data_IF_316892635331
#
_entry.id   IF_316892635331
#
_cell.length_a   1.000
_cell.length_b   1.000
_cell.length_c   1.000
_cell.angle_alpha   90.00
_cell.angle_beta   90.00
_cell.angle_gamma   90.00
#
_symmetry.space_group_name_H-M   'P 1'
#
loop_
_entity.id
_entity.type
_entity.pdbx_description
1 polymer ?
#
# COMPACT_ATOMS: atom_id res chain seq x y z
N UNK A 1 -3.73 -12.28 -7.12
CA UNK A 1 -2.65 -12.59 -5.68
C UNK A 1 -4.38 -12.33 -4.87
N UNK A 2 -4.88 -13.84 -4.00
CA UNK A 2 -5.93 -13.25 -3.21
C UNK A 2 -5.52 -13.40 -1.84
N UNK A 3 -5.57 -12.45 -1.06
CA UNK A 3 -5.04 -12.34 0.54
C UNK A 3 -6.21 -13.59 1.32
N UNK A 4 -5.40 -13.61 2.61
CA UNK A 4 -5.98 -14.58 3.72
C UNK A 4 -6.48 -13.68 4.46
N UNK A 5 -7.58 -14.52 4.87
CA UNK A 5 -8.88 -13.93 6.14
C UNK A 5 -8.56 -13.31 7.40
N UNK A 6 -7.06 -14.04 7.45
CA UNK A 6 -6.50 -14.16 9.02
C UNK A 6 -5.34 -13.56 8.63
N UNK A 7 -5.02 -12.40 9.67
CA UNK A 7 -3.65 -11.70 9.19
C UNK A 7 -2.73 -12.22 9.90
N UNK A 8 -1.14 -12.09 9.43
CA UNK A 8 -0.32 -12.43 9.59
C UNK A 8 0.37 -12.16 11.27
N UNK A 9 0.59 -12.87 11.79
CA UNK A 9 1.25 -12.32 13.39
C UNK A 9 2.82 -11.75 13.14
N UNK A 10 3.10 -11.12 14.26
CA UNK A 10 4.16 -10.30 14.04
C UNK A 10 5.62 -11.30 14.00
N UNK A 11 5.22 -12.83 14.26
CA UNK A 11 5.71 -13.49 14.21
C UNK A 11 6.72 -13.69 12.92
N UNK A 12 5.46 -14.47 12.46
CA UNK A 12 5.58 -14.38 10.52
C UNK A 12 5.96 -13.62 9.78
N UNK A 13 5.66 -12.34 10.11
CA UNK A 13 5.79 -10.99 9.29
C UNK A 13 7.60 -10.91 9.49
N UNK A 14 8.36 -11.21 10.96
CA UNK A 14 9.51 -10.89 11.62
C UNK A 14 10.83 -12.16 10.79
N UNK A 15 9.75 -13.19 10.81
CA UNK A 15 10.29 -14.53 10.03
C UNK A 15 10.55 -14.59 8.24
N UNK A 16 9.66 -14.00 7.74
CA UNK A 16 9.03 -13.38 6.34
C UNK A 16 10.15 -12.69 6.04
N UNK A 17 10.52 -11.64 6.44
CA UNK A 17 11.74 -10.29 6.81
C UNK A 17 13.04 -10.74 6.42
N UNK A 18 13.31 -11.63 7.78
CA UNK A 18 14.66 -12.48 7.57
C UNK A 18 14.85 -13.48 6.93
N UNK A 19 13.90 -14.21 6.64
CA UNK A 19 14.46 -15.21 5.06
C UNK A 19 14.66 -14.11 3.61
N UNK A 20 13.53 -13.44 3.29
CA UNK A 20 14.07 -12.23 2.38
C UNK A 20 14.94 -11.40 2.15
N UNK A 21 15.46 -11.25 3.69
CA UNK A 21 17.25 -10.43 3.78
C UNK A 21 18.22 -11.50 3.62
N UNK A 22 17.73 -13.31 3.57
CA UNK A 22 19.20 -13.84 3.39
C UNK A 22 18.75 -14.25 1.83
N UNK A 23 17.82 -14.13 1.30
CA UNK A 23 17.86 -14.59 -0.33
C UNK A 23 18.63 -13.55 -1.01
N UNK A 24 18.63 -12.53 -0.37
CA UNK A 24 20.08 -11.63 -1.60
C UNK A 24 20.90 -11.03 -1.22
N UNK A 25 22.59 -10.47 -1.43
CA UNK A 25 22.75 -9.90 -0.77
C UNK A 25 22.61 -8.27 -0.64
N UNK A 26 22.00 -7.90 -1.16
CA UNK A 26 20.98 -6.46 -1.55
C UNK A 26 20.27 -6.28 -0.60
N UNK A 27 19.83 -7.13 0.01
CA UNK A 27 18.53 -7.22 0.61
C UNK A 27 18.96 -6.99 2.16
N UNK A 28 18.26 -6.26 3.22
CA UNK A 28 19.14 -6.37 4.61
C UNK A 28 17.75 -5.59 5.55
N UNK A 29 17.71 -6.02 6.66
CA UNK A 29 17.16 -5.17 7.85
C UNK A 29 17.92 -4.19 8.26
N UNK A 30 17.18 -3.00 8.39
CA UNK A 30 17.11 -1.89 9.29
C UNK A 30 17.41 -2.70 10.67
N UNK A 31 18.23 -1.08 11.20
CA UNK A 31 18.24 -0.84 12.43
C UNK A 31 17.01 -0.83 13.67
N UNK A 32 16.82 -1.86 14.57
CA UNK A 32 15.55 -2.10 15.42
C UNK A 32 14.83 -0.56 15.81
N UNK A 33 13.33 -0.40 16.08
CA UNK A 33 13.12 0.74 16.44
C UNK A 33 12.71 0.56 18.32
N UNK A 34 13.39 1.73 18.78
CA UNK A 34 12.90 1.63 20.48
C UNK A 34 11.37 2.14 20.48
N UNK A 35 10.51 1.97 21.37
CA UNK A 35 9.35 2.22 22.36
C UNK A 35 9.03 4.11 22.21
N UNK A 36 10.44 4.58 22.60
CA UNK A 36 10.48 6.20 22.99
C UNK A 36 10.07 6.50 21.51
N UNK A 37 10.96 5.84 20.51
CA UNK A 37 10.84 6.16 19.19
C UNK A 37 9.34 6.52 18.25
N UNK A 38 9.07 5.12 18.88
CA UNK A 38 7.52 4.77 18.23
C UNK A 38 6.24 5.73 19.01
N UNK A 39 6.62 5.63 20.14
CA UNK A 39 5.42 7.24 21.12
C UNK A 39 5.34 8.55 20.87
N UNK A 40 6.61 8.80 19.85
CA UNK A 40 6.81 10.17 19.15
C UNK A 40 5.86 10.26 17.46
N UNK A 41 5.38 9.09 17.23
CA UNK A 41 4.53 9.25 15.85
C UNK A 41 3.39 9.92 15.78
N UNK A 42 2.85 10.11 16.83
CA UNK A 42 1.53 11.22 16.81
C UNK A 42 0.16 10.55 17.03
N UNK A 43 0.17 9.00 17.03
CA UNK A 43 -0.54 7.48 16.73
C UNK A 43 -0.27 6.61 17.69
N UNK A 44 -1.11 5.97 17.98
CA UNK A 44 -0.71 5.05 19.28
C UNK A 44 -0.65 3.85 17.63
N UNK A 45 0.92 2.88 18.09
CA UNK A 45 1.17 2.03 17.68
C UNK A 45 0.69 0.61 18.01
N UNK A 46 0.06 -0.04 17.37
CA UNK A 46 -0.57 -1.66 17.82
C UNK A 46 0.87 -2.71 17.91
N UNK A 47 0.50 -3.37 19.15
CA UNK A 47 1.37 -3.90 19.87
C UNK A 47 2.54 -4.87 18.77
N UNK A 48 1.49 -5.55 17.74
CA UNK A 48 2.49 -6.51 16.35
C UNK A 48 2.71 -5.82 16.25
N UNK A 49 2.70 -4.19 15.41
CA UNK A 49 2.95 -3.76 14.69
C UNK A 49 4.97 -3.06 15.52
N UNK A 50 4.94 -2.72 16.71
CA UNK A 50 5.71 -2.25 17.65
C UNK A 50 6.75 -3.74 17.19
N UNK A 51 6.49 -4.93 17.73
CA UNK A 51 7.40 -6.00 17.86
C UNK A 51 7.96 -6.26 16.15
N UNK A 52 7.20 -6.15 15.36
CA UNK A 52 7.89 -5.91 13.73
C UNK A 52 8.57 -4.86 14.03
N UNK A 53 8.49 -3.30 14.04
CA UNK A 53 9.59 -2.37 14.48
C UNK A 53 10.70 -2.63 15.03
N UNK A 54 10.81 -3.16 16.62
CA UNK A 54 12.09 -3.41 16.93
C UNK A 54 12.92 -5.06 16.73
N UNK A 55 12.22 -5.42 16.23
CA UNK A 55 13.11 -7.07 15.65
C UNK A 55 13.96 -7.02 14.14
N UNK A 56 12.63 -6.57 13.47
CA UNK A 56 13.18 -6.20 11.77
C UNK A 56 13.65 -4.47 11.55
N UNK A 57 13.14 -3.28 12.38
CA UNK A 57 13.20 -2.33 11.60
C UNK A 57 12.38 -1.84 10.41
N UNK A 58 12.98 -2.25 9.10
CA UNK A 58 12.60 -1.73 7.77
C UNK A 58 13.32 -2.43 7.10
N UNK A 59 12.85 -3.58 5.86
CA UNK A 59 13.70 -4.24 4.81
C UNK A 59 14.23 -3.02 3.86
N UNK A 60 15.20 -2.87 3.93
CA UNK A 60 16.21 -1.97 2.55
C UNK A 60 15.88 -3.44 1.60
N UNK A 61 15.93 -2.98 0.31
CA UNK A 61 15.92 -3.35 -1.52
C UNK A 61 16.75 -2.95 -1.61
N UNK A 62 18.21 -3.25 -1.79
CA UNK A 62 19.05 -2.30 -3.13
C UNK A 62 18.82 -0.86 -3.11
N UNK A 63 18.73 -0.55 -4.12
CA UNK A 63 17.79 0.87 -4.71
C UNK A 63 16.61 1.29 -4.29
N UNK A 64 15.90 0.32 -4.23
CA UNK A 64 14.42 0.71 -4.28
C UNK A 64 14.17 0.85 -2.71
N UNK A 65 15.01 1.12 -1.81
CA UNK A 65 15.02 1.94 -0.30
C UNK A 65 14.21 1.08 0.79
N UNK A 66 13.06 1.60 1.38
CA UNK A 66 13.01 1.27 3.07
C UNK A 66 11.56 0.74 2.70
N UNK A 67 10.95 -0.67 3.20
CA UNK A 67 9.85 -0.52 3.49
C UNK A 67 9.44 -1.03 5.06
N UNK A 68 8.49 -0.36 5.72
CA UNK A 68 8.22 -0.80 6.70
C UNK A 68 7.23 0.22 7.19
N UNK A 69 6.44 -0.36 8.91
CA UNK A 69 6.28 1.10 9.33
C UNK A 69 7.71 2.12 10.35
N UNK A 70 8.93 1.78 10.12
CA UNK A 70 9.63 2.28 10.66
C UNK A 70 10.41 3.39 9.79
N UNK A 71 9.98 3.06 8.25
CA UNK A 71 10.30 4.16 7.27
C UNK A 71 10.78 5.16 7.66
N UNK A 72 12.00 6.07 7.57
CA UNK A 72 12.42 6.74 8.06
C UNK A 72 12.75 7.99 6.79
N UNK A 73 12.75 7.68 5.66
CA UNK A 73 13.61 8.88 5.05
C UNK A 73 12.60 10.08 4.46
N UNK A 74 13.54 11.16 4.21
CA UNK A 74 13.34 12.43 4.58
C UNK A 74 12.19 12.63 3.12
N UNK A 75 11.93 12.49 2.29
CA UNK A 75 11.11 12.66 0.83
C UNK A 75 9.40 12.63 1.44
N UNK A 76 9.45 12.17 3.27
CA UNK A 76 8.20 12.04 3.53
C UNK A 76 7.64 13.96 3.88
N UNK A 77 9.25 14.80 4.13
CA UNK A 77 8.82 15.99 4.36
C UNK A 77 8.42 16.99 2.93
N UNK A 78 8.91 16.42 1.77
CA UNK A 78 9.13 17.68 0.64
C UNK A 78 7.99 16.75 -0.57
N UNK A 79 7.13 15.71 -0.63
CA UNK A 79 6.13 15.12 -1.36
C UNK A 79 4.62 15.57 -1.44
N UNK A 80 3.97 14.57 -2.28
CA UNK A 80 2.30 14.59 -2.57
C UNK A 80 2.14 13.80 -0.96
N UNK A 81 2.98 13.10 -0.19
CA UNK A 81 2.07 12.92 1.14
C UNK A 81 0.75 13.61 1.72
N UNK A 82 0.78 14.54 1.18
CA UNK A 82 -0.65 15.49 2.17
C UNK A 82 -2.34 14.62 1.47
N UNK A 83 -1.26 14.20 0.24
CA UNK A 83 -2.75 13.36 -0.52
C UNK A 83 -3.24 12.14 0.84
N UNK A 84 -2.38 11.34 1.46
CA UNK A 84 -2.60 10.73 2.29
C UNK A 84 -3.37 10.91 3.48
N UNK A 85 -4.18 12.22 3.24
CA UNK A 85 -5.03 12.93 4.50
C UNK A 85 -4.32 13.98 5.13
N UNK A 86 -4.64 13.88 6.40
CA UNK A 86 -4.46 14.93 7.52
C UNK A 86 -3.44 13.94 7.84
N UNK A 87 -2.30 14.64 8.66
CA UNK A 87 -1.51 14.60 9.52
C UNK A 87 -1.84 13.64 10.58
N UNK A 88 -1.66 12.58 10.74
CA UNK A 88 -1.82 11.56 12.08
C UNK A 88 -3.31 10.47 11.38
N UNK A 89 -3.59 10.64 10.48
CA UNK A 89 -4.39 9.50 9.51
C UNK A 89 -3.63 9.06 8.84
N UNK A 90 -2.32 8.15 8.63
CA UNK A 90 -1.65 7.94 7.88
C UNK A 90 -0.22 7.40 8.13
N UNK A 91 0.45 6.22 7.96
CA UNK A 91 2.07 6.30 8.16
C UNK A 91 2.67 6.16 6.83
N UNK A 92 3.52 6.85 6.26
CA UNK A 92 3.98 6.38 5.07
C UNK A 92 4.99 4.82 5.35
N UNK A 93 5.16 3.63 5.27
CA UNK A 93 5.77 2.97 4.62
C UNK A 93 6.60 2.45 3.55
N UNK A 94 6.75 3.09 2.70
CA UNK A 94 7.50 3.18 1.51
C UNK A 94 7.49 4.11 0.39
N UNK A 95 7.96 4.28 -0.18
CA UNK A 95 7.81 5.62 -1.34
C UNK A 95 9.41 5.63 -2.11
N UNK A 96 9.28 5.58 -3.62
CA UNK A 96 10.12 5.65 -4.75
C UNK A 96 10.25 7.06 -4.85
N UNK A 97 10.00 8.05 -3.80
CA UNK A 97 10.79 9.71 -3.80
C UNK A 97 10.19 10.23 -5.40
N UNK A 98 9.76 9.45 -6.04
CA UNK A 98 9.40 10.20 -7.41
C UNK A 98 7.53 10.55 -8.01
N UNK A 99 7.70 9.13 -7.61
CA UNK A 99 5.91 8.96 -8.31
C UNK A 99 4.79 8.46 -6.95
N UNK A 100 5.89 7.32 -6.31
CA UNK A 100 4.41 6.20 -5.36
C UNK A 100 4.54 6.30 -4.15
N UNK A 101 3.34 6.37 -2.88
CA UNK A 101 3.71 6.84 -2.09
C UNK A 101 2.58 5.73 -1.32
N UNK A 102 3.31 4.40 -0.26
CA UNK A 102 2.92 3.55 0.01
C UNK A 102 2.15 3.93 1.29
N UNK A 103 1.04 3.77 2.02
CA UNK A 103 0.77 4.30 3.41
C UNK A 103 -0.09 3.44 3.89
N UNK A 104 -0.40 3.29 5.64
CA UNK A 104 -1.15 2.14 6.09
C UNK A 104 -2.04 3.38 6.45
N UNK A 105 -3.43 3.53 6.10
CA UNK A 105 -4.54 4.12 6.92
C UNK A 105 -4.57 3.95 8.42
N UNK A 106 -4.96 5.05 9.20
CA UNK A 106 -5.12 5.21 10.74
C UNK A 106 -6.45 6.13 11.08
N UNK A 107 -6.93 5.22 11.42
CA UNK A 107 -8.45 5.99 12.25
C UNK A 107 -8.11 6.82 13.34
N UNK A 108 -8.34 8.08 13.06
CA UNK A 108 -7.07 9.37 13.96
C UNK A 108 -8.25 9.19 15.42
N UNK A 109 -10.05 8.96 15.51
CA UNK A 109 -10.31 8.59 16.53
C UNK A 109 -10.06 7.56 17.50
N UNK A 110 -9.59 6.50 16.78
CA UNK A 110 -9.59 5.50 17.67
C UNK A 110 -8.15 4.94 17.47
N UNK A 111 -6.82 5.33 17.01
CA UNK A 111 -5.60 4.84 16.53
C UNK A 111 -5.71 3.16 15.95
N UNK A 112 -6.83 3.40 15.44
CA UNK A 112 -6.86 1.49 14.57
C UNK A 112 -6.40 1.65 13.03
N UNK A 113 -5.35 0.74 13.14
CA UNK A 113 -4.25 0.92 11.85
C UNK A 113 -4.82 -0.06 11.08
N UNK A 114 -5.65 0.17 9.80
CA UNK A 114 -6.20 0.25 8.51
C UNK A 114 -5.62 -0.80 7.18
N UNK A 115 -6.19 -0.71 6.15
CA UNK A 115 -5.18 -1.01 5.02
C UNK A 115 -3.93 -0.81 4.71
N UNK A 116 -3.59 -1.31 3.65
CA UNK A 116 -2.35 -0.54 3.02
C UNK A 116 -2.94 -0.28 1.65
N UNK A 117 -2.96 1.24 1.46
CA UNK A 117 -2.74 2.24 -0.01
C UNK A 117 -1.43 2.15 -0.65
N UNK A 118 -1.13 2.63 -1.94
CA UNK A 118 -0.45 3.35 -2.86
C UNK A 118 -1.43 4.17 -3.74
N UNK A 119 -0.66 5.63 -4.30
CA UNK A 119 -1.30 6.45 -5.13
C UNK A 119 -0.01 6.50 -5.91
N UNK A 120 -0.33 6.69 -7.23
CA UNK A 120 0.33 7.69 -8.19
C UNK A 120 0.09 8.86 -8.50
N UNK A 121 0.97 10.14 -8.91
CA UNK A 121 1.17 11.26 -9.05
C UNK A 121 -0.58 11.00 -10.17
N UNK A 122 -0.67 10.56 -11.20
CA UNK A 122 -2.16 11.20 -11.97
C UNK A 122 -3.19 10.11 -12.05
N UNK A 123 -3.13 8.62 -11.37
CA UNK A 123 -3.47 7.79 -11.74
C UNK A 123 -4.85 7.01 -11.06
N UNK A 124 -4.86 7.26 -9.91
CA UNK A 124 -5.84 7.21 -9.00
C UNK A 124 -5.08 6.57 -7.28
N UNK A 125 -6.00 5.58 -6.90
CA UNK A 125 -5.39 5.29 -5.62
C UNK A 125 -5.44 3.60 -5.67
N UNK A 126 -4.51 2.88 -4.89
CA UNK A 126 -4.58 1.08 -4.93
C UNK A 126 -4.61 0.58 -3.39
N UNK A 127 -5.56 -0.06 -3.05
CA UNK A 127 -5.44 -0.70 -1.99
C UNK A 127 -4.38 -2.12 -2.45
N UNK A 128 -4.05 -2.03 -1.54
CA UNK A 128 -2.75 -2.47 -1.52
C UNK A 128 -2.44 -3.95 -1.18
N UNK A 129 -2.93 -3.78 0.40
CA UNK A 129 -3.13 -4.89 0.90
C UNK A 129 -4.06 -4.86 2.05
N UNK A 130 -4.95 -6.04 2.99
CA UNK A 130 -5.45 -5.33 3.87
C UNK A 130 -5.43 -5.21 5.14
N UNK A 131 -3.87 -5.08 5.36
CA UNK A 131 -3.42 -4.82 6.72
C UNK A 131 -1.63 -4.86 6.51
N UNK A 132 -0.71 -3.39 7.14
CA UNK A 132 0.58 -3.48 7.33
C UNK A 132 1.38 -4.78 7.15
N UNK A 133 0.72 -6.07 7.81
CA UNK A 133 1.82 -7.35 7.77
C UNK A 133 1.82 -8.02 6.61
N UNK A 134 0.30 -8.28 6.05
CA UNK A 134 -0.47 -8.81 4.64
C UNK A 134 0.69 -7.96 3.58
N UNK A 135 0.91 -6.64 3.41
CA UNK A 135 1.46 -6.35 2.48
C UNK A 135 3.02 -6.38 2.37
N UNK A 136 3.95 -6.20 4.15
CA UNK A 136 5.52 -6.48 4.11
C UNK A 136 5.32 -8.46 3.51
N UNK A 137 4.74 -8.85 3.95
CA UNK A 137 4.50 -10.68 3.73
C UNK A 137 4.29 -10.84 1.88
N UNK A 138 3.80 -10.31 1.69
CA UNK A 138 3.54 -9.75 -0.17
C UNK A 138 5.03 -9.52 -0.57
N UNK A 139 5.74 -8.17 0.15
CA UNK A 139 6.73 -7.91 -0.25
C UNK A 139 8.16 -8.66 0.00
N UNK A 140 7.73 -9.49 0.80
CA UNK A 140 8.75 -10.50 1.24
C UNK A 140 9.13 -11.87 0.18
N UNK A 141 7.48 -12.13 -0.28
CA UNK A 141 7.46 -12.93 -1.28
C UNK A 141 7.90 -12.65 -2.43
N UNK A 142 7.78 -11.01 -3.19
CA UNK A 142 7.91 -10.43 -3.97
C UNK A 142 9.51 -10.82 -4.00
N UNK A 143 10.80 -10.37 -3.24
CA UNK A 143 11.74 -10.66 -3.05
C UNK A 143 12.62 -11.90 -3.16
N UNK A 144 11.42 -12.92 -2.79
CA UNK A 144 11.73 -14.35 -3.11
C UNK A 144 11.96 -14.74 -4.10
N UNK A 145 10.73 -14.33 -5.01
CA UNK A 145 10.77 -14.27 -6.55
C UNK A 145 11.70 -13.75 -7.31
N UNK A 146 12.00 -12.75 -7.13
CA UNK A 146 13.43 -11.87 -7.81
C UNK A 146 14.29 -12.01 -7.52
N UNK A 147 14.68 -12.64 -6.35
CA UNK A 147 16.32 -13.35 -6.00
C UNK A 147 16.84 -14.54 -6.95
N UNK A 148 15.32 -15.78 -6.82
CA UNK A 148 14.91 -16.79 -7.58
C UNK A 148 14.96 -16.27 -8.86
N UNK A 149 14.37 -15.54 -10.05
CA UNK A 149 14.24 -15.41 -11.26
C UNK A 149 15.54 -14.22 -11.84
N UNK A 150 16.45 -13.97 -11.22
CA UNK A 150 16.87 -13.03 -11.46
C UNK A 150 18.17 -12.95 -12.23
N UNK A 151 18.17 -14.54 -12.81
CA UNK A 151 19.06 -15.13 -13.81
C UNK A 151 18.46 -14.73 -15.08
N UNK A 152 17.52 -14.28 -15.18
CA UNK A 152 16.51 -14.19 -16.23
C UNK A 152 15.81 -12.50 -16.61
N UNK A 153 17.07 -11.90 -15.58
CA UNK A 153 17.00 -10.14 -15.84
C UNK A 153 18.54 -9.03 -15.98
N UNK A 154 18.27 -8.35 -15.99
CA UNK A 154 19.86 -7.54 -16.56
C UNK A 154 20.59 -7.88 -14.94
N UNK A 155 19.66 -7.57 -13.50
CA UNK A 155 20.42 -7.60 -12.59
C UNK A 155 18.61 -7.84 -11.50
N UNK A 156 19.27 -8.01 -9.99
CA UNK A 156 18.24 -8.62 -9.13
C UNK A 156 16.93 -7.26 -9.32
N UNK A 157 18.13 -5.96 -9.08
CA UNK A 157 16.99 -5.19 -9.28
C UNK A 157 15.74 -4.27 -10.10
N UNK A 158 16.14 -5.19 -11.34
CA UNK A 158 15.66 -5.13 -12.48
C UNK A 158 14.56 -6.21 -12.45
N UNK A 159 14.54 -7.59 -11.99
CA UNK A 159 13.71 -8.47 -11.36
C UNK A 159 12.86 -8.42 -10.04
N UNK A 160 13.26 -7.56 -9.17
CA UNK A 160 12.65 -7.21 -8.83
C UNK A 160 11.51 -6.08 -8.91
N UNK A 161 12.23 -5.22 -9.49
CA UNK A 161 10.98 -3.92 -10.19
C UNK A 161 10.43 -4.46 -11.05
N UNK A 162 10.64 -5.35 -11.87
CA UNK A 162 9.20 -6.52 -12.62
C UNK A 162 8.27 -7.04 -11.77
N UNK A 163 8.66 -7.84 -10.75
CA UNK A 163 7.49 -8.58 -9.63
C UNK A 163 7.25 -7.40 -8.73
N UNK A 164 8.00 -6.36 -8.53
CA UNK A 164 6.90 -5.53 -7.38
C UNK A 164 6.16 -4.31 -8.43
N UNK A 165 6.39 -4.63 -9.71
CA UNK A 165 5.13 -3.44 -10.44
C UNK A 165 4.25 -4.75 -10.88
N UNK A 166 4.35 -5.68 -11.06
CA UNK A 166 3.87 -6.84 -12.12
C UNK A 166 3.70 -6.69 -13.50
N UNK A 167 4.92 -5.90 -14.05
CA UNK A 167 5.17 -5.47 -15.19
C UNK A 167 6.69 -6.70 -15.65
N UNK A 168 6.85 -7.42 -16.40
CA UNK A 168 7.63 -8.02 -16.78
C UNK A 168 8.21 -7.72 -18.39
N UNK A 169 8.25 -7.23 -18.57
CA UNK A 169 8.24 -6.49 -20.20
C UNK A 169 10.17 -6.36 -20.30
N UNK A 170 10.70 -6.24 -19.32
CA UNK A 170 12.12 -5.96 -18.79
C UNK A 170 13.01 -7.94 -19.04
N UNK A 171 12.07 -8.78 -18.90
CA UNK A 171 12.69 -10.02 -18.86
C UNK A 171 13.02 -10.65 -20.07
N UNK A 172 13.99 -11.07 -20.17
CA UNK A 172 15.00 -12.01 -21.08
C UNK A 172 13.76 -13.52 -21.61
N UNK A 173 14.12 -13.79 -22.80
CA UNK A 173 13.20 -14.70 -23.43
C UNK A 173 12.79 -15.77 -22.87
N UNK A 174 13.91 -16.29 -21.94
CA UNK A 174 13.81 -17.47 -21.33
C UNK A 174 13.27 -17.64 -20.15
N UNK A 175 12.39 -16.36 -19.69
CA UNK A 175 11.85 -16.04 -18.56
C UNK A 175 10.12 -16.69 -18.84
N UNK A 176 9.60 -17.19 -17.75
CA UNK A 176 8.40 -18.26 -17.45
C UNK A 176 7.49 -17.60 -17.25
N UNK A 177 7.12 -16.72 -18.40
CA UNK A 177 5.95 -15.66 -18.14
C UNK A 177 4.37 -16.34 -18.08
N UNK A 178 4.08 -17.35 -18.43
CA UNK A 178 3.05 -18.60 -18.37
C UNK A 178 3.17 -19.08 -16.27
N UNK A 179 4.42 -19.16 -16.17
CA UNK A 179 4.24 -19.68 -14.58
C UNK A 179 2.69 -19.08 -14.18
N UNK A 180 2.15 -20.13 -13.15
CA UNK A 180 1.37 -19.87 -12.53
C UNK A 180 1.32 -18.51 -11.33
N UNK A 181 2.99 -18.13 -11.00
CA UNK A 181 3.15 -16.62 -10.13
C UNK A 181 3.34 -15.75 -11.19
N UNK A 182 4.13 -16.18 -11.89
CA UNK A 182 4.09 -14.75 -12.75
C UNK A 182 2.63 -14.13 -13.31
N UNK A 183 1.88 -14.92 -14.32
CA UNK A 183 0.62 -15.00 -14.31
C UNK A 183 -0.35 -14.05 -13.41
N UNK A 184 -0.03 -14.79 -11.96
CA UNK A 184 -0.90 -14.52 -10.87
C UNK A 184 -0.73 -12.85 -10.18
N UNK A 185 0.34 -12.50 -10.82
CA UNK A 185 1.42 -11.29 -10.72
C UNK A 185 0.80 -10.19 -11.84
N UNK A 186 1.07 -10.32 -12.83
CA UNK A 186 0.69 -9.84 -13.97
C UNK A 186 -0.71 -9.99 -14.42
N UNK A 187 -1.58 -10.07 -13.62
CA UNK A 187 -3.09 -9.95 -13.59
C UNK A 187 -3.87 -8.56 -13.19
N UNK A 188 -2.76 -8.32 -12.45
CA UNK A 188 -3.27 -6.90 -11.89
C UNK A 188 -4.24 -6.53 -11.18
N UNK A 189 -4.32 -5.50 -10.83
CA UNK A 189 -4.89 -5.15 -9.45
C UNK A 189 -6.68 -5.36 -10.11
N UNK A 190 -7.89 -5.38 -9.68
CA UNK A 190 -9.48 -5.03 -9.73
C UNK A 190 -9.82 -4.14 -9.78
N UNK A 191 -10.47 -3.04 -10.79
CA UNK A 191 -10.89 -1.99 -11.11
C UNK A 191 -11.89 -1.75 -9.80
N UNK A 192 -12.24 -0.63 -8.75
CA UNK A 192 -13.48 -0.22 -8.23
C UNK A 192 -13.43 0.80 -8.53
N UNK A 193 -14.81 0.36 -9.25
CA UNK A 193 -15.14 1.92 -9.84
C UNK A 193 -15.77 3.00 -8.78
N UNK A 194 -15.44 4.05 -9.29
CA UNK A 194 -16.08 5.36 -7.76
C UNK A 194 -17.42 5.83 -8.66
N UNK A 195 -18.02 5.92 -7.36
CA UNK A 195 -19.39 6.43 -7.76
C UNK A 195 -19.15 8.20 -7.28
N UNK A 196 -20.56 9.20 -7.27
CA UNK A 196 -20.36 10.59 -6.97
C UNK A 196 -20.86 10.37 -5.46
N UNK A 197 -20.88 11.21 -4.94
CA UNK A 197 -21.42 11.37 -3.36
C UNK A 197 -23.03 11.33 -3.29
N UNK A 198 -23.06 12.03 -4.70
CA UNK A 198 -24.74 12.42 -4.55
C UNK A 198 -25.46 10.96 -5.11
N UNK A 199 -24.90 10.12 -6.02
CA UNK A 199 -25.08 8.34 -5.95
C UNK A 199 -24.89 7.92 -4.67
N UNK A 200 -23.52 8.15 -4.14
CA UNK A 200 -23.41 7.43 -2.68
C UNK A 200 -24.11 7.76 -1.65
N UNK A 201 -25.56 9.18 -1.54
CA UNK A 201 -26.51 9.28 -0.88
C UNK A 201 -27.44 9.14 -1.32
N UNK A 202 -27.95 8.46 -2.21
CA UNK A 202 -28.82 8.06 -2.39
C UNK A 202 -28.93 6.53 -2.66
N UNK A 203 -27.98 6.09 -2.44
CA UNK A 203 -28.00 4.83 -2.27
C UNK A 203 -28.88 4.07 -1.15
N UNK A 204 -29.30 2.79 -1.48
CA UNK A 204 -29.51 1.86 -0.58
C UNK A 204 -29.01 1.24 0.53
N UNK A 205 -27.61 1.34 0.64
CA UNK A 205 -26.39 1.13 1.56
C UNK A 205 -26.56 2.23 2.33
N UNK A 206 -27.05 1.95 3.75
CA UNK A 206 -27.35 2.89 5.24
C UNK A 206 -25.45 3.22 5.07
N UNK A 207 -24.22 2.32 4.84
CA UNK A 207 -22.81 2.86 4.69
C UNK A 207 -22.87 4.13 3.67
N UNK A 208 -23.01 3.56 2.39
CA UNK A 208 -22.53 4.18 1.32
C UNK A 208 -23.24 5.71 1.88
N UNK A 209 -25.22 5.77 1.84
CA UNK A 209 -25.48 6.84 1.98
C UNK A 209 -25.42 7.75 3.27
N UNK A 210 -24.61 7.17 4.54
CA UNK A 210 -24.19 8.18 5.33
C UNK A 210 -22.56 8.69 5.58
N UNK A 211 -21.89 8.04 4.62
CA UNK A 211 -20.70 8.69 4.31
C UNK A 211 -20.89 9.89 2.96
N UNK A 212 -21.98 9.52 1.79
CA UNK A 212 -22.05 10.12 0.70
C UNK A 212 -23.16 11.61 1.25
N UNK A 213 -23.29 11.69 2.29
CA UNK A 213 -24.35 12.82 2.95
C UNK A 213 -23.22 13.61 4.03
N UNK A 214 -21.74 13.37 3.97
CA UNK A 214 -20.57 14.04 4.62
C UNK A 214 -19.92 14.75 3.53
N UNK A 215 -19.61 14.34 2.63
CA UNK A 215 -19.05 14.97 1.87
C UNK A 215 -19.73 16.03 1.00
N UNK A 216 -18.73 16.76 0.57
CA UNK A 216 -19.11 17.74 -0.91
C UNK A 216 -19.81 17.40 -1.74
N UNK A 217 -20.70 18.43 -2.94
CA UNK A 217 -20.71 17.64 -4.04
C UNK A 217 -19.84 17.51 -4.82
N UNK A 218 -19.65 17.10 -5.92
CA UNK A 218 -18.46 16.58 -6.80
C UNK A 218 -17.08 15.53 -5.99
N UNK A 219 -17.30 15.36 -5.04
CA UNK A 219 -16.52 14.14 -4.62
C UNK A 219 -16.79 12.83 -4.89
N UNK A 220 -16.09 11.92 -5.30
CA UNK A 220 -15.91 10.47 -5.30
C UNK A 220 -15.97 9.75 -4.24
N UNK A 221 -16.56 8.19 -4.32
CA UNK A 221 -16.49 7.40 -3.28
C UNK A 221 -16.34 5.87 -3.78
N UNK A 222 -15.09 5.64 -3.13
CA UNK A 222 -15.40 3.74 -3.64
C UNK A 222 -15.17 3.06 -2.73
N UNK A 223 -16.19 1.66 -2.87
CA UNK A 223 -16.26 0.40 -2.33
C UNK A 223 -15.75 -0.55 -2.31
N UNK A 224 -14.76 -0.63 -1.04
CA UNK A 224 -13.64 -1.84 -0.88
C UNK A 224 -13.88 -2.95 0.12
N UNK A 225 -15.21 -3.03 0.82
CA UNK A 225 -15.93 -4.01 1.37
C UNK A 225 -15.71 -5.54 0.76
N UNK A 226 -16.05 -5.22 -0.26
CA UNK A 226 -15.66 -6.56 -1.11
C UNK A 226 -14.61 -7.17 -1.98
N UNK A 227 -13.37 -6.16 -1.50
CA UNK A 227 -12.04 -6.36 -1.86
C UNK A 227 -11.29 -7.77 -1.48
N UNK A 228 -11.01 -8.47 -2.19
CA UNK A 228 -10.32 -9.74 -2.05
C UNK A 228 -8.79 -9.79 -2.44
N UNK A 229 -8.39 -8.58 -3.01
CA UNK A 229 -7.34 -8.45 -3.39
C UNK A 229 -6.82 -7.12 -3.65
N UNK A 230 -5.53 -7.31 -4.70
CA UNK A 230 -5.37 -5.46 -4.87
C UNK A 230 -5.99 -4.99 -5.95
N UNK A 231 -6.73 -3.61 -5.75
CA UNK A 231 -7.91 -3.19 -6.31
C UNK A 231 -7.55 -1.46 -6.55
N UNK A 232 -7.73 -1.36 -7.92
CA UNK A 232 -6.86 -0.27 -8.33
C UNK A 232 -8.63 0.74 -8.15
N UNK A 233 -8.37 1.97 -7.98
CA UNK A 233 -9.30 2.96 -7.89
C UNK A 233 -9.29 4.45 -8.28
N UNK A 234 -9.38 4.61 -9.55
CA UNK A 234 -9.59 5.34 -10.89
C UNK A 234 -9.89 6.66 -10.81
N UNK A 235 -10.00 7.40 -9.05
CA UNK A 235 -10.96 8.81 -9.47
C UNK A 235 -10.46 9.79 -10.30
N UNK A 236 -9.01 9.98 -10.95
CA UNK A 236 -8.92 10.54 -11.75
C UNK A 236 -9.17 11.02 -12.85
N UNK A 237 -9.72 9.19 -13.45
CA UNK A 237 -10.20 8.67 -15.01
C UNK A 237 -11.87 8.98 -14.64
N UNK A 238 -12.45 9.33 -13.54
CA UNK A 238 -14.13 9.49 -13.42
C UNK A 238 -14.85 10.51 -14.12
N UNK A 239 -15.43 10.84 -15.10
CA UNK A 239 -15.85 11.67 -16.20
C UNK A 239 -16.50 12.61 -15.54
N UNK A 240 -16.81 12.21 -14.11
CA UNK A 240 -17.22 13.47 -13.15
C UNK A 240 -15.92 14.23 -12.30
N UNK A 241 -14.85 14.06 -12.65
CA UNK A 241 -13.67 14.38 -11.33
C UNK A 241 -13.53 15.96 -12.24
N UNK A 242 -13.61 17.04 -11.23
CA UNK A 242 -13.32 18.11 -11.67
C UNK A 242 -11.68 18.35 -12.09
N UNK A 243 -11.23 17.73 -12.12
CA UNK A 243 -9.96 17.84 -12.20
C UNK A 243 -8.99 18.29 -11.10
N UNK A 244 -7.62 18.25 -10.70
CA UNK A 244 -7.01 18.73 -10.12
C UNK A 244 -6.25 17.40 -9.49
N UNK A 245 -5.35 17.58 -8.07
CA UNK A 245 -4.46 16.28 -7.40
C UNK A 245 -5.86 15.89 -6.45
N UNK A 246 -6.30 14.52 -6.63
CA UNK A 246 -7.01 13.56 -5.65
C UNK A 246 -6.29 13.62 -3.94
N UNK A 247 -7.27 14.44 -3.23
CA UNK A 247 -6.74 14.23 -1.69
C UNK A 247 -7.98 13.06 -1.14
N UNK A 248 -7.33 11.84 -0.21
CA UNK A 248 -7.99 11.14 -0.04
C UNK A 248 -8.18 10.87 1.86
N UNK A 249 -9.80 10.80 1.28
CA UNK A 249 -10.16 9.99 3.20
C UNK A 249 -10.80 8.78 3.38
N UNK A 250 -10.61 8.26 4.00
CA UNK A 250 -11.34 7.08 4.31
C UNK A 250 -12.64 7.15 5.72
N UNK A 251 -13.33 5.78 4.81
CA UNK A 251 -14.54 5.69 6.64
C UNK A 251 -14.57 4.41 6.72
N UNK A 252 -15.44 3.61 7.69
CA UNK A 252 -15.65 2.35 7.57
C UNK A 252 -14.25 1.65 8.13
N UNK A 253 -13.63 1.71 8.63
CA UNK A 253 -12.58 0.52 8.66
C UNK A 253 -11.77 1.11 7.53
N UNK A 254 -11.38 1.89 6.57
CA UNK A 254 -10.48 2.05 5.41
C UNK A 254 -11.24 1.22 4.16
N UNK A 255 -12.57 0.40 4.35
CA UNK A 255 -13.07 0.06 3.55
C UNK A 255 -14.08 0.87 2.56
N UNK A 256 -13.83 1.89 3.02
CA UNK A 256 -14.30 3.04 2.07
C UNK A 256 -13.88 3.93 1.51
N UNK A 257 -13.15 4.67 0.47
CA UNK A 257 -12.40 5.61 0.24
C UNK A 257 -13.20 6.18 -0.65
N UNK A 258 -12.96 7.95 -0.23
CA UNK A 258 -13.05 8.76 -1.29
C UNK A 258 -11.69 10.22 -1.44
N UNK A 259 -11.92 10.92 -2.59
CA UNK A 259 -11.36 11.95 -3.32
C UNK A 259 -12.13 12.77 -3.50
N UNK A 260 -11.65 13.74 -3.06
CA UNK A 260 -12.43 15.66 -3.47
C UNK A 260 -10.73 15.99 -3.69
N UNK A 261 -11.54 17.09 -4.64
CA UNK A 261 -10.36 18.10 -4.73
C UNK A 261 -10.33 19.17 -3.56
N UNK A 262 -8.86 19.70 -3.93
CA UNK A 262 -8.45 20.96 -2.98
C UNK A 262 -9.96 21.75 -2.71
N UNK A 263 -10.05 22.21 -1.40
CA UNK A 263 -11.14 23.23 -1.46
C UNK A 263 -10.16 24.80 -2.22
#
# INVERSE_FOLDING_TARGET
MTWSSETPSWQDVVQALRDASNAEESVRLGEGMGDEEMDGWGVPVPEPIREICRRAGVLQVGGHGEFGAAYRSGAVSGGAVWRCGKPGSFRVVHTNACAETYYVDIDRVTGAWGPVFKFWEDHGAELVAPSLQHWLVTVTELVKCAAEDAEHFDSFSTAFLNWFSGDFADAGDEFPEDSPAALARAAGPVTAMPITAEAARASGDAVLADVGSRLPEGALVADLRGAAGPTEIPFGRHPRWPGGTPVYARFHNGTILTAGGEP
#
